data_IF_830308514336
#
_entry.id   IF_830308514336
#
_cell.length_a   1.000
_cell.length_b   1.000
_cell.length_c   1.000
_cell.angle_alpha   90.00
_cell.angle_beta   90.00
_cell.angle_gamma   90.00
#
_symmetry.space_group_name_H-M   'P 1'
#
loop_
_entity.id
_entity.type
_entity.pdbx_description
1 polymer ?
#
# COMPACT_ATOMS: atom_id res chain seq x y z
N UNK A 1 14.62 -5.08 19.97
CA UNK A 1 15.53 -5.25 18.63
C UNK A 1 13.95 -5.26 17.47
N UNK A 2 14.25 -3.46 17.26
CA UNK A 2 12.80 -3.09 16.71
C UNK A 2 12.75 -4.21 15.33
N UNK A 3 12.41 -4.62 15.35
CA UNK A 3 12.40 -5.68 13.84
C UNK A 3 11.71 -4.66 12.47
N UNK A 4 12.96 -4.47 11.42
CA UNK A 4 12.58 -3.24 10.62
C UNK A 4 11.61 -3.79 9.45
N UNK A 5 10.60 -3.25 9.95
CA UNK A 5 9.06 -3.69 9.44
C UNK A 5 8.51 -2.76 8.22
N UNK A 6 8.72 -2.72 6.82
CA UNK A 6 7.75 -2.10 6.14
C UNK A 6 6.43 -2.26 6.74
N UNK A 7 5.73 -1.46 6.65
CA UNK A 7 4.02 -1.47 7.34
C UNK A 7 3.85 -1.29 5.86
N UNK A 8 2.54 -2.01 5.76
CA UNK A 8 1.66 -2.27 4.29
C UNK A 8 0.16 -2.18 4.85
N UNK A 9 -0.57 -0.85 4.15
CA UNK A 9 -2.32 -0.83 4.40
C UNK A 9 -2.79 -1.22 2.79
N UNK A 10 -3.25 -2.02 3.03
CA UNK A 10 -4.18 -2.22 1.35
C UNK A 10 -5.70 -1.77 1.66
N UNK A 11 -6.44 -1.04 0.70
CA UNK A 11 -7.67 -0.57 0.80
C UNK A 11 -8.50 -1.27 -0.35
N UNK A 12 -9.55 -2.30 -0.12
CA UNK A 12 -9.90 -2.90 -1.12
C UNK A 12 -11.38 -1.99 -1.27
N UNK A 13 -12.55 -2.14 -2.02
CA UNK A 13 -13.81 -2.05 -2.36
C UNK A 13 -14.79 -2.51 -1.25
N UNK A 14 -14.39 -3.74 -0.75
CA UNK A 14 -14.87 -4.14 0.81
C UNK A 14 -14.60 -4.01 2.15
N UNK A 15 -13.37 -4.13 2.32
CA UNK A 15 -12.73 -3.72 3.55
C UNK A 15 -11.64 -2.76 3.21
N UNK A 16 -11.32 -1.76 4.10
CA UNK A 16 -10.96 -1.08 3.89
C UNK A 16 -9.42 -1.13 5.07
N UNK A 17 -8.19 -0.75 4.46
CA UNK A 17 -7.15 -0.29 5.80
C UNK A 17 -6.87 -1.65 6.02
N UNK A 18 -6.50 -2.77 5.48
CA UNK A 18 -6.10 -4.46 5.83
C UNK A 18 -4.34 -4.07 6.11
N UNK A 19 -3.77 -4.70 7.30
CA UNK A 19 -2.97 -4.77 7.87
C UNK A 19 -1.86 -5.96 7.67
N UNK A 20 -0.33 -5.52 6.82
CA UNK A 20 0.27 -6.54 6.77
C UNK A 20 1.84 -5.86 6.69
N UNK A 21 2.58 -6.42 6.66
CA UNK A 21 4.13 -6.14 6.95
C UNK A 21 4.64 -6.68 5.68
N UNK A 22 6.30 -6.28 5.22
CA UNK A 22 7.07 -6.53 4.38
C UNK A 22 8.58 -6.83 5.23
N UNK A 23 9.41 -7.29 4.69
CA UNK A 23 10.80 -7.10 4.91
C UNK A 23 11.59 -5.94 3.90
N UNK A 24 11.00 -5.61 3.36
CA UNK A 24 11.73 -4.92 2.38
C UNK A 24 10.77 -3.78 1.61
N UNK A 25 11.01 -2.80 1.01
CA UNK A 25 10.29 -1.71 0.49
C UNK A 25 10.09 -2.51 -1.09
N UNK A 26 11.27 -2.84 -1.72
CA UNK A 26 10.80 -4.04 -2.94
C UNK A 26 9.69 -5.09 -2.83
N UNK A 27 10.26 -5.78 -1.91
CA UNK A 27 8.93 -6.68 -1.42
C UNK A 27 7.75 -6.23 -1.70
N UNK A 28 6.86 -5.07 -0.69
CA UNK A 28 5.89 -4.69 -0.62
C UNK A 28 5.58 -3.77 -1.83
N UNK A 29 5.89 -3.46 -2.55
CA UNK A 29 6.08 -2.46 -4.21
C UNK A 29 6.26 -3.62 -5.13
N UNK A 30 6.73 -4.56 -5.52
CA UNK A 30 7.38 -4.46 -6.98
C UNK A 30 7.49 -6.32 -6.89
N UNK A 31 7.53 -6.80 -6.23
CA UNK A 31 7.96 -8.10 -6.13
C UNK A 31 6.45 -8.81 -6.68
N UNK A 32 6.54 -10.12 -7.51
CA UNK A 32 5.96 -10.66 -8.38
C UNK A 32 4.86 -11.76 -7.75
N UNK A 33 5.19 -12.10 -6.72
CA UNK A 33 4.66 -13.41 -5.75
C UNK A 33 3.95 -12.58 -4.73
N UNK A 34 4.16 -11.29 -4.08
CA UNK A 34 3.52 -10.48 -2.90
C UNK A 34 3.66 -9.39 -2.85
N UNK A 35 2.87 -8.20 -2.22
CA UNK A 35 3.53 -6.83 -1.88
C UNK A 35 1.98 -6.56 -3.22
N UNK A 36 1.61 -5.33 -3.49
CA UNK A 36 1.05 -4.47 -3.97
C UNK A 36 0.89 -4.90 -5.54
N UNK A 37 2.43 -5.35 -6.35
CA UNK A 37 2.36 -5.70 -7.75
C UNK A 37 1.35 -7.25 -7.67
N UNK A 38 1.56 -8.33 -6.55
CA UNK A 38 1.09 -9.27 -6.90
C UNK A 38 -0.21 -9.39 -6.24
N UNK A 39 -1.31 -8.28 -5.56
CA UNK A 39 -2.12 -7.72 -5.10
C UNK A 39 -2.77 -7.38 -5.93
N UNK A 40 -2.62 -6.49 -6.65
CA UNK A 40 -3.29 -5.69 -8.09
C UNK A 40 -3.37 -6.66 -9.02
N UNK A 41 -2.70 -7.51 -9.13
CA UNK A 41 -2.98 -8.50 -9.97
C UNK A 41 -3.32 -9.97 -10.08
N UNK A 42 -4.08 -9.50 -9.04
CA UNK A 42 -4.70 -11.16 -8.67
C UNK A 42 -3.78 -12.40 -8.08
N UNK A 43 -2.67 -12.33 -8.29
CA UNK A 43 -2.15 -12.85 -7.82
C UNK A 43 -1.28 -13.65 -6.32
N UNK A 44 -1.86 -12.82 -5.90
CA UNK A 44 -1.58 -13.16 -4.03
C UNK A 44 -2.92 -13.95 -3.72
N UNK A 45 -2.03 -15.18 -3.56
CA UNK A 45 -2.95 -16.29 -3.45
C UNK A 45 -3.04 -16.64 -1.59
N UNK A 46 -2.79 -15.84 -0.75
CA UNK A 46 -3.38 -15.01 0.51
C UNK A 46 -4.58 -14.24 0.74
N UNK A 47 -4.75 -13.75 -0.17
CA UNK A 47 -6.07 -12.98 -0.25
C UNK A 47 -7.68 -13.55 -1.54
N UNK A 48 -8.77 -13.84 -0.24
CA UNK A 48 -9.87 -13.82 -0.76
C UNK A 48 -10.30 -12.79 -1.15
N UNK A 49 -10.20 -12.12 -2.62
CA UNK A 49 -11.13 -11.13 -3.42
C UNK A 49 -12.46 -11.44 -3.37
N UNK A 50 -13.08 -12.32 -2.86
CA UNK A 50 -15.09 -12.32 -3.16
C UNK A 50 -14.90 -11.85 -1.38
N UNK A 51 -14.24 -11.96 0.10
CA UNK A 51 -14.35 -11.12 1.07
C UNK A 51 -14.19 -9.57 1.29
N UNK A 52 -12.93 -9.53 0.41
CA UNK A 52 -12.38 -7.80 0.32
C UNK A 52 -12.81 -7.38 -0.71
N UNK A 53 -13.06 -7.49 -2.28
CA UNK A 53 -13.29 -6.90 -3.04
C UNK A 53 -11.89 -6.77 -3.93
N UNK A 54 -12.32 -5.68 -4.83
CA UNK A 54 -10.77 -5.88 -5.62
C UNK A 54 -9.82 -3.91 -4.88
N UNK A 55 -8.42 -4.72 -5.02
CA UNK A 55 -7.72 -3.72 -4.49
C UNK A 55 -8.05 -2.47 -4.88
N UNK A 56 -7.57 -1.48 -4.64
CA UNK A 56 -7.87 -0.06 -5.43
C UNK A 56 -6.48 0.50 -5.10
N UNK A 57 -5.71 0.58 -3.42
CA UNK A 57 -4.48 1.56 -2.87
C UNK A 57 -4.05 0.67 -1.99
N UNK A 58 -2.71 0.99 -2.00
CA UNK A 58 -1.61 0.02 -1.19
C UNK A 58 -0.95 1.39 -0.80
N UNK A 59 -0.86 1.60 1.02
CA UNK A 59 0.02 2.45 1.67
C UNK A 59 1.00 1.74 2.05
N UNK A 60 2.43 2.27 2.08
CA UNK A 60 3.65 1.82 2.62
C UNK A 60 4.48 2.59 2.78
N UNK A 61 5.01 2.29 4.47
CA UNK A 61 5.85 2.91 4.84
C UNK A 61 6.73 2.42 5.72
N UNK A 62 7.84 2.95 6.24
CA UNK A 62 8.87 2.09 6.80
C UNK A 62 8.87 2.81 8.36
N UNK A 63 8.44 2.02 9.29
CA UNK A 63 8.66 2.47 10.64
C UNK A 63 10.21 3.18 11.54
N UNK A 64 11.21 2.90 10.53
CA UNK A 64 11.91 3.30 11.38
C UNK A 64 12.32 5.10 11.17
N UNK A 65 12.67 5.60 12.22
CA UNK A 65 13.07 6.71 12.30
C UNK A 65 13.69 7.85 11.32
N UNK A 66 14.73 7.36 10.26
CA UNK A 66 15.01 7.88 9.30
C UNK A 66 14.46 7.97 7.86
N UNK A 67 13.15 7.02 7.74
CA UNK A 67 12.87 7.30 7.03
C UNK A 67 11.41 8.59 6.65
N UNK A 68 11.73 9.48 5.95
CA UNK A 68 10.67 10.50 5.71
C UNK A 68 9.65 10.67 5.06
N UNK A 69 9.60 9.13 4.42
CA UNK A 69 8.56 9.31 3.35
C UNK A 69 7.67 7.93 2.98
N UNK A 70 6.53 7.51 2.80
CA UNK A 70 5.58 6.78 2.32
C UNK A 70 5.03 7.06 1.21
N UNK A 71 5.12 5.64 0.92
CA UNK A 71 4.41 5.62 -0.61
C UNK A 71 2.66 5.02 -1.15
N UNK A 72 1.95 5.87 -1.98
CA UNK A 72 0.69 5.28 -2.15
C UNK A 72 1.12 4.50 -3.82
N UNK A 73 0.52 3.49 -3.40
CA UNK A 73 0.28 3.08 -5.44
C UNK A 73 -1.45 2.77 -5.17
N UNK A 74 -1.66 3.27 -6.66
CA UNK A 74 -2.96 3.25 -7.08
C UNK A 74 -3.31 1.61 -8.36
N UNK A 75 -4.04 1.15 -7.81
CA UNK A 75 -4.41 0.06 -9.13
C UNK A 75 -5.02 0.75 -10.18
N UNK A 76 -4.25 1.72 -10.99
CA UNK A 76 -4.18 2.30 -12.22
C UNK A 76 -3.30 1.54 -13.34
N UNK A 77 -3.27 0.85 -14.22
CA UNK A 77 -2.26 0.47 -15.54
C UNK A 77 -1.74 2.06 -15.67
N UNK A 78 -0.26 2.33 -15.47
CA UNK A 78 0.90 2.78 -16.17
C UNK A 78 1.60 2.38 -17.05
N UNK A 79 1.86 3.05 -18.10
CA UNK A 79 3.08 2.61 -19.10
C UNK A 79 4.09 1.82 -18.70
N UNK A 80 5.01 2.79 -17.72
CA UNK A 80 5.90 2.83 -16.97
C UNK A 80 6.23 1.76 -16.12
N UNK A 81 5.25 1.58 -15.28
CA UNK A 81 5.28 0.38 -13.86
C UNK A 81 4.55 -0.20 -13.77
N UNK A 82 3.53 -0.44 -14.67
CA UNK A 82 2.26 -1.21 -14.29
C UNK A 82 1.10 -0.15 -13.53
N UNK A 83 1.76 0.85 -12.42
CA UNK A 83 0.79 1.04 -11.69
C UNK A 83 1.42 2.74 -11.32
N UNK A 84 0.40 3.66 -10.81
CA UNK A 84 0.68 4.64 -10.42
C UNK A 84 0.81 4.80 -8.91
N UNK A 85 2.21 5.73 -8.62
CA UNK A 85 2.94 5.58 -7.33
C UNK A 85 2.96 7.64 -7.41
N UNK A 86 2.82 7.48 -6.07
CA UNK A 86 2.97 9.10 -5.60
C UNK A 86 4.25 8.72 -3.90
N UNK A 87 4.96 9.30 -3.61
CA UNK A 87 5.49 9.45 -2.62
C UNK A 87 4.42 11.04 -1.64
N UNK A 88 4.67 10.66 -0.59
CA UNK A 88 4.41 11.42 0.52
C UNK A 88 5.11 11.44 1.79
N UNK A 89 4.92 12.54 2.88
CA UNK A 89 5.46 12.85 3.96
C UNK A 89 5.10 11.21 4.91
N UNK A 90 5.70 10.91 5.93
CA UNK A 90 5.67 9.88 6.68
C UNK A 90 4.92 10.20 7.32
N UNK A 91 4.47 11.10 8.11
CA UNK A 91 3.41 11.46 9.13
C UNK A 91 2.25 11.22 8.91
N UNK A 92 2.40 11.79 7.26
CA UNK A 92 0.95 11.66 6.22
C UNK A 92 0.18 10.13 6.87
N UNK A 93 1.25 9.14 6.18
CA UNK A 93 0.95 7.81 6.52
C UNK A 93 0.63 7.61 7.90
N UNK A 94 1.35 8.01 8.61
CA UNK A 94 0.97 7.82 10.63
C UNK A 94 -0.29 8.20 11.05
N UNK A 95 -0.64 9.76 10.27
CA UNK A 95 -1.86 10.11 10.72
C UNK A 95 -3.04 9.21 10.09
N UNK A 96 -2.87 8.93 8.85
CA UNK A 96 -4.26 7.74 8.43
C UNK A 96 -4.07 6.28 9.21
N UNK A 97 -2.64 6.00 9.47
CA UNK A 97 -2.50 4.81 10.62
C UNK A 97 -3.21 5.06 11.97
N UNK A 98 -4.02 6.09 12.42
CA UNK A 98 -3.96 6.85 13.65
C UNK A 98 -5.57 7.37 13.66
N UNK A 99 -5.63 8.01 12.77
CA UNK A 99 -7.36 8.55 12.44
C UNK A 99 -7.96 7.42 11.02
N UNK A 100 -7.52 6.71 10.45
CA UNK A 100 -8.12 6.35 9.18
C UNK A 100 -8.08 7.26 8.21
N UNK A 101 -8.02 6.80 7.12
CA UNK A 101 -8.51 7.64 5.80
C UNK A 101 -9.27 7.30 4.63
N UNK A 102 -10.30 8.23 3.87
CA UNK A 102 -11.24 7.59 3.08
C UNK A 102 -10.57 7.49 1.34
N UNK A 103 -11.45 6.77 0.46
CA UNK A 103 -10.59 6.36 -0.92
C UNK A 103 -10.76 7.86 -1.40
N UNK A 104 -11.41 8.67 -1.28
CA UNK A 104 -11.39 10.11 -2.08
C UNK A 104 -9.84 10.98 -1.82
N UNK A 105 -9.90 11.12 0.05
CA UNK A 105 -8.11 11.23 0.40
C UNK A 105 -7.41 11.22 -0.19
N UNK A 106 -7.28 9.63 -0.55
CA UNK A 106 -6.04 8.63 -1.20
C UNK A 106 -5.93 8.95 -3.00
N UNK A 107 -7.50 9.39 -3.34
CA UNK A 107 -7.55 9.46 -4.69
C UNK A 107 -6.93 11.48 -5.30
N UNK A 108 -7.46 12.17 -4.09
CA UNK A 108 -6.38 13.42 -4.18
C UNK A 108 -4.99 13.12 -4.30
N UNK A 109 -4.52 12.75 -3.84
CA UNK A 109 -3.24 12.29 -3.92
C UNK A 109 -2.17 12.41 -4.89
N UNK A 110 -3.46 11.62 -6.22
CA UNK A 110 -2.82 11.46 -7.12
C UNK A 110 -3.54 12.63 -8.47
N UNK A 111 -3.64 13.68 -7.94
CA UNK A 111 -4.64 14.46 -9.02
C UNK A 111 -3.57 15.63 -9.56
#
# INVERSE_FOLDING_TARGET
MTTKTIEFRAVHTITKWRKASHETIFNAKRSPNRGAHALFLGKNNAIDLSKHGEPLFVVIWNTDTSADQAFIIKNEACPENGFKEVSIPVETAMRMEASGTTEEELQSLFA
#
